data_IF_490734770638
#
_entry.id   IF_490734770638
#
_cell.length_a   1.000
_cell.length_b   1.000
_cell.length_c   1.000
_cell.angle_alpha   90.00
_cell.angle_beta   90.00
_cell.angle_gamma   90.00
#
_symmetry.space_group_name_H-M   'P 1'
#
loop_
_entity.id
_entity.type
_entity.pdbx_description
1 polymer ?
#
# COMPACT_ATOMS: atom_id res chain seq x y z
N UNK A 1 -23.55 -0.15 -14.87
CA UNK A 1 -22.07 0.07 -13.80
C UNK A 1 -21.47 -1.53 -13.69
N UNK A 2 -20.44 -1.71 -14.47
CA UNK A 2 -19.96 -2.97 -13.94
C UNK A 2 -18.66 -3.06 -12.76
N UNK A 3 -18.92 -3.96 -12.18
CA UNK A 3 -17.89 -4.31 -10.84
C UNK A 3 -16.82 -4.88 -11.87
N UNK A 4 -15.54 -3.75 -10.89
CA UNK A 4 -14.41 -4.24 -11.13
C UNK A 4 -13.73 -5.63 -10.74
N UNK A 5 -13.41 -6.24 -11.56
CA UNK A 5 -12.21 -7.46 -11.15
C UNK A 5 -11.07 -6.81 -10.43
N UNK A 6 -11.76 -6.95 -9.06
CA UNK A 6 -10.76 -6.72 -7.67
C UNK A 6 -10.08 -7.97 -6.95
N UNK A 7 -10.99 -9.25 -7.63
CA UNK A 7 -10.63 -10.05 -6.34
C UNK A 7 -9.17 -11.19 -6.76
N UNK A 8 -8.35 -10.54 -7.29
CA UNK A 8 -6.69 -11.54 -7.04
C UNK A 8 -5.99 -11.51 -6.08
N UNK A 9 -5.83 -10.19 -5.36
CA UNK A 9 -4.85 -10.19 -4.52
C UNK A 9 -5.48 -9.83 -2.76
N UNK A 10 -6.70 -9.95 -2.80
CA UNK A 10 -7.41 -9.70 -1.33
C UNK A 10 -6.80 -10.59 -0.34
N UNK A 11 -6.48 -11.39 -0.51
CA UNK A 11 -5.11 -12.66 0.39
C UNK A 11 -3.68 -12.75 0.41
N UNK A 12 -3.62 -13.05 1.44
CA UNK A 12 -1.51 -12.64 1.89
C UNK A 12 -1.53 -13.73 2.69
N UNK A 13 -0.46 -14.72 2.26
CA UNK A 13 0.12 -15.52 2.93
C UNK A 13 1.36 -15.14 3.07
N UNK A 14 2.01 -14.56 4.60
CA UNK A 14 3.59 -14.33 4.62
C UNK A 14 4.62 -15.57 5.29
N UNK A 15 5.41 -15.72 5.17
CA UNK A 15 6.59 -16.32 5.44
C UNK A 15 7.36 -15.91 6.09
N UNK A 16 7.61 -15.24 7.33
CA UNK A 16 9.00 -14.87 7.63
C UNK A 16 10.03 -15.72 7.96
N UNK A 17 11.11 -15.97 7.50
CA UNK A 17 12.23 -17.01 8.19
C UNK A 17 13.03 -16.72 9.42
N UNK A 18 12.64 -17.26 10.51
CA UNK A 18 14.19 -16.89 11.29
C UNK A 18 15.59 -17.14 10.72
N UNK A 19 16.43 -16.22 11.27
CA UNK A 19 17.75 -16.07 10.84
C UNK A 19 18.34 -16.71 11.66
N UNK A 20 19.54 -18.34 10.77
CA UNK A 20 20.30 -18.99 11.95
C UNK A 20 21.20 -18.07 12.38
N UNK A 21 21.87 -19.03 13.33
CA UNK A 21 22.95 -17.95 13.89
C UNK A 21 24.34 -18.24 13.31
N UNK A 22 24.47 -18.48 12.02
CA UNK A 22 25.26 -18.96 10.79
C UNK A 22 25.38 -18.20 9.30
N UNK A 23 26.48 -17.40 8.93
CA UNK A 23 27.22 -17.08 7.88
C UNK A 23 26.43 -17.32 6.90
N UNK A 24 26.65 -18.17 6.53
CA UNK A 24 25.83 -18.24 4.92
C UNK A 24 24.19 -17.90 4.84
N UNK A 25 24.36 -16.75 4.27
CA UNK A 25 22.58 -16.04 4.45
C UNK A 25 21.98 -16.53 3.76
N UNK A 26 20.53 -16.63 5.02
CA UNK A 26 19.28 -17.30 4.83
C UNK A 26 18.80 -17.20 3.37
N UNK A 27 19.10 -16.28 2.59
CA UNK A 27 18.92 -16.22 1.14
C UNK A 27 18.93 -16.99 0.27
N UNK A 28 21.00 -17.68 0.40
CA UNK A 28 21.32 -18.78 -0.35
C UNK A 28 20.35 -20.42 -0.32
N UNK A 29 19.67 -20.37 0.89
CA UNK A 29 19.45 -20.99 1.30
C UNK A 29 18.09 -21.75 0.34
N UNK A 30 16.98 -20.40 0.79
CA UNK A 30 15.60 -20.11 0.01
C UNK A 30 16.32 -20.06 -1.81
N UNK A 31 17.09 -19.99 -2.24
CA UNK A 31 17.45 -19.98 -3.40
C UNK A 31 18.28 -21.43 -3.57
N UNK A 32 18.65 -22.15 -2.89
CA UNK A 32 18.67 -23.35 -2.84
C UNK A 32 17.74 -24.29 -2.84
N UNK A 33 16.76 -24.38 -2.18
CA UNK A 33 16.10 -24.76 -2.02
C UNK A 33 14.58 -25.02 -3.33
N UNK A 34 14.30 -24.00 -4.41
CA UNK A 34 13.27 -24.10 -5.00
C UNK A 34 12.33 -23.57 -4.61
N UNK A 35 11.80 -23.01 -3.38
CA UNK A 35 11.13 -23.10 -2.47
C UNK A 35 9.43 -22.03 -3.43
N UNK A 36 10.13 -20.87 -3.80
CA UNK A 36 8.94 -20.50 -5.42
C UNK A 36 8.32 -21.49 -6.17
N UNK A 37 9.60 -22.31 -7.15
CA UNK A 37 9.09 -22.86 -7.68
C UNK A 37 8.37 -24.02 -7.53
N UNK A 38 8.61 -24.90 -6.56
CA UNK A 38 8.09 -25.75 -5.67
C UNK A 38 6.34 -25.35 -5.04
N UNK A 39 6.67 -23.95 -4.41
CA UNK A 39 4.96 -23.42 -4.41
C UNK A 39 3.85 -23.11 -5.96
N UNK A 40 4.92 -22.76 -6.79
CA UNK A 40 4.39 -21.98 -7.96
C UNK A 40 3.58 -24.11 -8.44
N UNK A 41 4.68 -25.08 -8.09
CA UNK A 41 4.34 -26.23 -8.82
C UNK A 41 3.32 -26.80 -8.23
N UNK A 42 3.06 -26.78 -6.62
CA UNK A 42 1.96 -27.27 -6.01
C UNK A 42 1.03 -25.90 -5.58
N UNK A 43 1.22 -24.94 -6.16
CA UNK A 43 -0.09 -23.89 -5.98
C UNK A 43 -0.57 -23.54 -7.51
N UNK A 44 -1.77 -24.20 -7.68
CA UNK A 44 -2.15 -23.76 -9.16
C UNK A 44 -1.62 -22.24 -9.49
N UNK A 45 -2.15 -21.97 -10.74
CA UNK A 45 -2.15 -20.44 -11.82
C UNK A 45 -2.67 -19.10 -10.78
N UNK A 46 -3.47 -19.27 -9.70
CA UNK A 46 -4.31 -19.02 -8.59
C UNK A 46 -3.42 -18.37 -7.98
N UNK A 47 -2.51 -18.87 -7.84
CA UNK A 47 -1.34 -17.45 -6.65
C UNK A 47 -0.36 -17.53 -6.93
N UNK A 48 -0.10 -15.97 -6.62
CA UNK A 48 1.34 -15.16 -7.13
C UNK A 48 2.28 -14.98 -6.07
N UNK A 49 3.41 -15.45 -6.28
CA UNK A 49 4.59 -15.63 -5.44
C UNK A 49 5.83 -14.38 -5.38
N UNK A 50 5.98 -13.80 -4.67
CA UNK A 50 6.93 -12.98 -4.18
C UNK A 50 7.82 -13.17 -3.02
N UNK A 51 8.98 -12.45 -3.29
CA UNK A 51 9.76 -12.48 -2.31
C UNK A 51 10.45 -10.88 -2.13
N UNK A 52 11.11 -10.98 -0.90
CA UNK A 52 11.35 -9.79 -0.26
C UNK A 52 12.72 -10.27 1.04
N UNK A 53 13.99 -9.99 0.81
CA UNK A 53 14.39 -10.69 1.68
C UNK A 53 14.44 -12.04 2.23
N UNK A 54 14.18 -11.80 3.69
CA UNK A 54 14.10 -13.25 4.70
C UNK A 54 12.69 -13.58 4.50
N UNK A 55 11.70 -13.04 3.47
CA UNK A 55 10.40 -13.03 3.64
C UNK A 55 9.58 -13.61 2.39
N UNK A 56 8.99 -14.29 2.06
CA UNK A 56 7.87 -14.76 1.24
C UNK A 56 6.45 -14.49 1.05
N UNK A 57 6.16 -14.33 0.31
CA UNK A 57 4.59 -13.55 -0.05
C UNK A 57 3.89 -14.36 -0.95
N UNK A 58 2.49 -14.97 -0.46
CA UNK A 58 1.70 -15.38 -1.60
C UNK A 58 0.37 -14.91 -1.41
N UNK A 59 -0.17 -14.57 -2.83
CA UNK A 59 -0.98 -13.66 -2.99
C UNK A 59 -2.26 -14.76 -3.62
N UNK A 60 -3.12 -14.52 -3.14
CA UNK A 60 -4.57 -15.16 -3.60
C UNK A 60 -5.91 -14.48 -3.42
N UNK A 61 -6.73 -15.13 -4.95
CA UNK A 61 -7.57 -13.97 -4.62
C UNK A 61 -8.60 -14.17 -4.05
N UNK A 62 -8.71 -15.61 -3.06
CA UNK A 62 -9.86 -16.24 -2.16
C UNK A 62 -9.27 -16.72 -0.89
N UNK A 63 -9.99 -16.89 0.12
CA UNK A 63 -9.78 -17.41 1.59
C UNK A 63 -9.28 -19.03 1.30
N UNK A 64 -9.97 -20.00 0.25
CA UNK A 64 -9.56 -21.15 0.18
C UNK A 64 -8.05 -21.28 -0.26
N UNK A 65 -8.44 -20.83 -1.40
CA UNK A 65 -6.83 -20.46 -2.23
C UNK A 65 -5.56 -20.13 -1.08
N UNK A 66 -5.50 -19.47 -0.07
CA UNK A 66 -4.76 -18.67 0.95
C UNK A 66 -4.78 -19.57 1.96
N UNK A 67 -5.47 -20.23 2.61
CA UNK A 67 -5.55 -21.67 3.32
C UNK A 67 -4.90 -22.60 2.76
N UNK A 68 -4.69 -23.07 1.35
CA UNK A 68 -4.21 -23.87 0.99
C UNK A 68 -2.78 -23.38 0.66
N UNK A 69 -2.29 -22.39 0.04
CA UNK A 69 -1.06 -21.92 0.09
C UNK A 69 -0.48 -21.64 1.47
N UNK A 70 -1.12 -21.50 2.75
CA UNK A 70 -0.43 -21.52 3.88
C UNK A 70 0.00 -23.15 4.64
N UNK A 71 -1.04 -23.94 3.73
CA UNK A 71 -0.65 -24.97 4.21
C UNK A 71 0.46 -25.58 3.50
N UNK A 72 0.45 -25.42 2.23
CA UNK A 72 1.81 -25.50 1.60
C UNK A 72 2.97 -24.92 2.04
N UNK A 73 3.03 -23.89 2.29
CA UNK A 73 4.24 -22.87 2.91
C UNK A 73 4.53 -23.82 4.44
N UNK A 74 3.71 -24.21 4.79
CA UNK A 74 3.72 -24.72 6.30
C UNK A 74 4.59 -26.10 5.92
N UNK A 75 4.42 -27.09 4.86
CA UNK A 75 4.90 -28.49 4.68
C UNK A 75 5.89 -28.35 4.29
N UNK A 76 6.39 -27.45 3.13
CA UNK A 76 7.62 -26.89 2.67
C UNK A 76 8.76 -26.57 3.44
N UNK A 77 8.58 -25.64 4.77
CA UNK A 77 8.89 -25.50 5.95
C UNK A 77 9.81 -26.54 6.34
N UNK A 78 8.53 -27.37 6.67
CA UNK A 78 8.66 -28.42 7.38
C UNK A 78 9.78 -29.58 7.24
N UNK A 79 9.06 -29.65 5.40
CA UNK A 79 10.32 -30.87 4.71
C UNK A 79 11.54 -30.54 4.71
N UNK A 80 11.80 -29.14 4.44
CA UNK A 80 12.98 -28.73 4.63
C UNK A 80 13.84 -28.71 5.60
N UNK A 81 12.94 -28.68 7.14
CA UNK A 81 13.53 -28.38 8.27
C UNK A 81 13.86 -27.01 8.73
N UNK A 82 13.05 -26.34 8.50
CA UNK A 82 12.84 -24.38 8.49
C UNK A 82 12.08 -23.90 9.00
N UNK A 83 12.86 -22.91 10.24
CA UNK A 83 11.63 -22.79 11.04
C UNK A 83 11.93 -20.86 10.15
N UNK A 84 9.88 -20.77 10.08
CA UNK A 84 9.54 -19.53 10.30
C UNK A 84 8.39 -18.98 10.53
N UNK A 85 8.18 -17.54 11.14
CA UNK A 85 6.62 -17.44 10.76
C UNK A 85 5.93 -17.42 9.87
N UNK A 86 4.48 -17.81 10.07
CA UNK A 86 3.68 -18.10 8.95
C UNK A 86 2.31 -17.29 9.36
N UNK A 87 2.46 -16.30 8.29
CA UNK A 87 1.03 -15.69 9.14
C UNK A 87 -0.28 -15.59 7.89
N UNK A 88 -1.51 -15.70 7.92
CA UNK A 88 -2.57 -15.63 7.13
C UNK A 88 -3.33 -13.76 6.61
N UNK A 89 -3.36 -13.29 6.13
CA UNK A 89 -3.22 -11.80 5.91
C UNK A 89 -4.61 -11.81 5.19
N UNK A 90 -5.50 -10.72 5.24
CA UNK A 90 -6.32 -10.06 3.82
C UNK A 90 -6.22 -8.43 4.18
N UNK A 91 -6.60 -7.76 3.04
CA UNK A 91 -6.57 -6.68 2.93
C UNK A 91 -7.79 -5.87 3.71
N UNK A 92 -7.99 -5.30 4.07
CA UNK A 92 -8.79 -4.47 5.26
C UNK A 92 -9.20 -2.83 3.88
N UNK A 93 -10.56 -2.85 3.53
CA UNK A 93 -11.07 -2.25 2.45
C UNK A 93 -11.15 -0.48 3.21
N UNK A 94 -11.50 -0.91 4.42
CA UNK A 94 -11.36 0.72 5.08
C UNK A 94 -9.93 1.43 5.75
N UNK A 95 -9.19 0.15 6.52
CA UNK A 95 -7.94 0.43 7.11
C UNK A 95 -7.10 0.58 6.45
N UNK A 96 -7.38 0.27 4.71
CA UNK A 96 -6.40 0.25 3.79
C UNK A 96 -5.18 -0.38 4.03
N UNK A 97 -4.75 -1.41 5.01
CA UNK A 97 -3.93 -2.06 5.10
C UNK A 97 -4.16 -4.08 5.63
N UNK A 98 -3.07 -4.72 5.65
CA UNK A 98 -3.11 -5.94 5.65
C UNK A 98 -3.22 -6.27 7.10
N UNK A 99 -4.54 -6.58 7.27
CA UNK A 99 -4.97 -7.71 9.08
C UNK A 99 -5.02 -8.77 8.66
N UNK A 100 -4.51 -9.40 10.27
CA UNK A 100 -4.77 -10.65 10.80
C UNK A 100 -6.24 -11.22 9.59
N UNK A 101 -6.29 -12.69 9.17
CA UNK A 101 -7.38 -13.25 8.41
C UNK A 101 -8.57 -13.04 8.37
N UNK A 102 -8.53 -12.80 10.47
CA UNK A 102 -9.42 -13.75 11.49
C UNK A 102 -10.17 -12.31 12.07
N UNK A 103 -10.00 -11.25 11.68
CA UNK A 103 -9.63 -9.58 11.89
C UNK A 103 -11.71 -9.94 11.31
N UNK A 104 -12.48 -9.39 11.70
CA UNK A 104 -13.46 -9.23 11.43
C UNK A 104 -14.13 -7.66 10.24
N UNK A 105 -14.32 -8.01 9.56
CA UNK A 105 -14.41 -6.76 8.38
C UNK A 105 -15.98 -6.33 9.10
N UNK A 106 -16.00 -4.72 9.12
CA UNK A 106 -17.48 -3.92 9.00
C UNK A 106 -18.54 -4.40 8.46
N UNK A 107 -19.66 -4.77 9.00
CA UNK A 107 -21.05 -5.64 8.32
C UNK A 107 -21.90 -5.15 8.42
N UNK A 108 -21.69 -3.56 9.02
CA UNK A 108 -22.88 -2.70 8.90
C UNK A 108 -22.09 -1.30 8.44
N UNK A 109 -23.49 -0.51 7.73
CA UNK A 109 -22.75 1.20 7.76
C UNK A 109 -22.55 2.14 8.85
N UNK A 110 -22.68 1.62 9.79
CA UNK A 110 -22.67 2.31 11.41
C UNK A 110 -21.31 1.50 11.45
N UNK A 111 -20.74 0.37 11.23
CA UNK A 111 -19.52 -0.01 11.46
C UNK A 111 -18.54 0.36 10.52
N UNK A 112 -18.54 0.64 9.36
CA UNK A 112 -17.95 1.25 8.38
C UNK A 112 -17.54 2.35 8.53
N UNK A 113 -18.78 3.56 9.15
CA UNK A 113 -18.19 4.62 9.07
C UNK A 113 -17.21 5.05 10.53
N UNK A 114 -17.90 4.31 11.69
CA UNK A 114 -17.12 4.10 12.55
C UNK A 114 -15.61 3.95 12.36
N UNK A 115 -15.61 2.90 11.23
CA UNK A 115 -13.53 2.55 11.21
C UNK A 115 -13.03 3.60 10.47
N UNK A 116 -14.18 4.36 9.39
CA UNK A 116 -13.18 5.58 8.65
C UNK A 116 -13.09 6.79 9.44
N UNK A 117 -13.97 7.12 10.72
CA UNK A 117 -13.44 8.52 11.54
C UNK A 117 -12.62 8.08 12.33
N UNK A 118 -11.75 6.58 12.71
CA UNK A 118 -11.06 5.83 13.45
C UNK A 118 -9.76 6.32 12.56
N UNK A 119 -9.39 6.10 11.42
CA UNK A 119 -8.30 5.54 10.67
C UNK A 119 -8.25 7.34 10.48
N UNK A 120 -9.43 8.20 10.25
CA UNK A 120 -9.07 9.48 9.87
C UNK A 120 -8.42 10.17 10.86
N UNK A 121 -8.81 9.94 11.95
CA UNK A 121 -8.22 10.36 13.39
C UNK A 121 -7.15 10.02 13.65
N UNK A 122 -6.68 8.63 13.49
CA UNK A 122 -4.74 8.67 13.22
C UNK A 122 -4.03 8.73 12.21
N UNK A 123 -4.64 8.96 10.88
CA UNK A 123 -3.91 10.21 10.26
C UNK A 123 -3.75 11.45 10.80
N UNK A 124 -4.96 11.97 11.06
CA UNK A 124 -4.61 13.37 11.59
C UNK A 124 -3.74 13.48 12.40
N UNK A 125 -3.42 11.96 13.44
CA UNK A 125 -2.36 12.31 14.67
C UNK A 125 -0.93 11.76 14.27
N UNK A 126 -0.82 11.30 13.16
CA UNK A 126 0.52 11.15 12.47
C UNK A 126 0.77 12.42 11.74
N UNK A 127 0.09 12.80 10.86
CA UNK A 127 -0.12 14.54 10.41
C UNK A 127 0.62 15.01 11.26
N UNK A 128 -0.43 15.50 12.27
CA UNK A 128 0.44 16.35 13.43
C UNK A 128 1.69 16.08 14.09
N UNK A 129 2.01 14.74 14.40
CA UNK A 129 3.18 14.35 15.31
C UNK A 129 4.50 14.30 14.07
N UNK A 130 4.19 14.31 12.60
CA UNK A 130 5.33 13.66 11.79
C UNK A 130 5.20 15.08 10.87
N UNK A 131 4.52 15.31 10.17
CA UNK A 131 4.09 16.21 9.07
C UNK A 131 4.38 15.48 7.81
N UNK A 132 3.55 14.33 8.05
CA UNK A 132 4.11 13.39 6.54
C UNK A 132 2.14 12.98 6.23
N UNK A 133 1.96 13.41 4.64
CA UNK A 133 0.62 12.90 4.53
C UNK A 133 0.98 11.85 3.50
N UNK A 134 -0.51 10.89 3.20
CA UNK A 134 -0.24 10.08 2.21
C UNK A 134 -0.29 10.53 0.49
N UNK A 135 -1.14 11.45 1.21
CA UNK A 135 -1.78 12.31 -0.47
C UNK A 135 -1.33 13.65 -0.59
N UNK A 136 -1.12 14.24 -1.54
CA UNK A 136 -0.61 15.39 -1.91
C UNK A 136 -1.78 15.86 -3.28
N UNK A 137 -2.01 17.46 -3.11
CA UNK A 137 -2.56 18.54 -4.46
C UNK A 137 -0.99 18.57 -5.11
N UNK A 138 -0.41 18.31 -6.31
CA UNK A 138 0.37 18.78 -7.18
C UNK A 138 -0.49 20.20 -8.07
N UNK A 139 0.04 21.19 -7.80
CA UNK A 139 -0.23 22.49 -8.41
C UNK A 139 0.68 22.81 -8.96
N UNK A 140 0.10 22.67 -10.64
CA UNK A 140 1.13 23.62 -12.00
C UNK A 140 1.07 25.03 -11.93
N UNK A 141 1.92 25.89 -12.26
CA UNK A 141 1.36 27.21 -12.34
C UNK A 141 2.71 27.93 -13.64
N UNK A 142 2.24 28.95 -14.39
CA UNK A 142 2.48 29.37 -15.08
C UNK A 142 3.99 29.90 -15.15
N UNK A 143 3.99 30.94 -13.48
CA UNK A 143 5.04 31.64 -13.23
C UNK A 143 5.29 31.42 -11.77
N UNK A 144 6.59 31.34 -11.28
CA UNK A 144 7.52 31.34 -10.01
C UNK A 144 6.29 32.78 -9.32
N UNK A 145 6.00 34.02 -9.46
CA UNK A 145 5.04 34.39 -8.67
C UNK A 145 3.84 34.30 -8.27
N UNK A 146 3.19 33.61 -9.43
CA UNK A 146 1.74 32.74 -8.57
C UNK A 146 1.83 31.61 -8.03
N UNK A 147 3.22 30.71 -8.16
CA UNK A 147 3.35 29.61 -7.24
C UNK A 147 3.72 30.47 -5.76
N UNK A 148 4.20 31.54 -5.37
CA UNK A 148 4.79 32.30 -4.38
C UNK A 148 3.30 32.89 -3.72
N UNK A 149 2.39 33.21 -4.62
CA UNK A 149 1.12 34.03 -3.44
C UNK A 149 0.45 33.44 -3.43
N UNK A 150 0.29 32.23 -4.75
CA UNK A 150 -0.95 30.73 -4.04
C UNK A 150 -0.20 30.31 -2.76
N UNK A 151 0.67 29.76 -2.74
CA UNK A 151 1.61 28.89 -1.23
C UNK A 151 1.44 29.75 -0.16
N UNK A 152 1.86 31.73 -0.22
CA UNK A 152 1.50 32.42 1.20
C UNK A 152 -0.30 32.41 1.39
N UNK A 153 -0.82 31.84 0.52
CA UNK A 153 -2.28 31.84 1.40
C UNK A 153 -2.72 30.43 1.54
N UNK A 154 -2.32 29.32 0.83
CA UNK A 154 -2.94 28.14 1.27
C UNK A 154 -1.98 28.08 2.73
N UNK A 155 -0.62 28.41 2.72
CA UNK A 155 -0.26 28.39 4.34
C UNK A 155 -1.13 29.20 5.44
N UNK A 156 -1.50 30.65 4.99
CA UNK A 156 -2.14 31.24 5.65
C UNK A 156 -3.41 30.77 6.35
N UNK A 157 -4.17 29.88 5.62
CA UNK A 157 -5.27 29.02 5.48
C UNK A 157 -4.36 27.56 6.67
N UNK A 158 -3.53 27.47 6.81
CA UNK A 158 -3.14 26.65 7.92
C UNK A 158 -2.54 24.90 6.95
N UNK A 159 -2.43 25.22 5.72
CA UNK A 159 -2.21 24.18 4.54
C UNK A 159 -0.35 23.86 4.99
N UNK A 160 -0.72 22.42 4.89
CA UNK A 160 1.15 22.14 4.82
C UNK A 160 1.75 22.51 3.10
N UNK A 161 2.28 23.33 2.58
CA UNK A 161 2.72 23.77 1.78
C UNK A 161 4.04 23.09 1.49
N UNK A 162 4.50 22.43 -0.24
CA UNK A 162 6.07 22.26 0.31
C UNK A 162 5.87 22.93 -1.32
N UNK A 163 6.65 24.17 -2.09
CA UNK A 163 7.20 25.35 -2.69
C UNK A 163 8.48 24.51 -3.43
N UNK A 164 7.95 24.31 -4.76
CA UNK A 164 8.96 24.36 -5.97
C UNK A 164 9.12 25.40 -6.61
N UNK A 165 9.92 25.61 -7.57
CA UNK A 165 10.27 26.81 -8.49
C UNK A 165 8.59 26.55 -9.54
N UNK A 166 8.21 25.76 -10.33
CA UNK A 166 7.31 25.42 -10.92
C UNK A 166 5.70 25.46 -11.01
N UNK A 167 5.94 24.26 -9.17
CA UNK A 167 4.66 24.17 -8.52
C UNK A 167 4.76 24.02 -7.12
N UNK A 168 3.41 23.77 -6.57
CA UNK A 168 3.56 23.46 -5.06
C UNK A 168 3.15 22.13 -5.50
N UNK A 169 3.22 21.02 -4.26
CA UNK A 169 2.68 20.21 -3.18
C UNK A 169 1.81 20.71 -1.98
N UNK A 170 0.79 20.37 -1.53
CA UNK A 170 0.03 20.71 -0.36
C UNK A 170 -0.63 19.10 -0.04
N UNK A 171 -0.22 18.65 1.22
CA UNK A 171 -0.51 17.64 1.65
C UNK A 171 -1.71 17.49 2.30
N UNK A 172 -3.09 16.45 2.04
CA UNK A 172 -3.87 16.10 2.73
C UNK A 172 -4.46 14.75 2.90
N UNK A 173 -5.03 14.54 3.70
CA UNK A 173 -5.54 13.30 4.57
C UNK A 173 -5.87 12.05 3.74
N UNK A 174 -6.58 12.82 2.59
CA UNK A 174 -7.66 11.91 1.91
C UNK A 174 -7.80 12.23 0.57
N UNK A 175 -7.59 11.02 -0.57
CA UNK A 175 -7.72 11.35 -2.02
C UNK A 175 -9.12 12.55 -2.38
N UNK A 176 -10.07 12.01 -1.93
CA UNK A 176 -11.32 12.69 -1.85
C UNK A 176 -11.25 14.18 -1.46
N UNK A 177 -10.78 14.48 -0.51
CA UNK A 177 -10.40 15.94 0.25
C UNK A 177 -9.38 16.46 -0.56
N UNK A 178 -8.23 15.86 -1.13
CA UNK A 178 -6.96 16.16 -2.05
C UNK A 178 -8.23 16.80 -3.55
N UNK A 179 -8.91 16.09 -3.93
CA UNK A 179 -9.88 16.27 -5.09
C UNK A 179 -10.87 17.78 -5.03
N UNK A 180 -11.49 17.92 -3.62
CA UNK A 180 -12.03 19.05 -3.30
C UNK A 180 -10.79 20.08 -3.17
N UNK A 181 -9.94 19.96 -2.34
CA UNK A 181 -8.99 20.68 -2.70
C UNK A 181 -8.38 21.39 -4.44
N UNK A 182 -8.26 20.50 -5.13
CA UNK A 182 -7.99 20.64 -6.11
C UNK A 182 -8.86 21.28 -7.12
N UNK A 183 -9.96 21.17 -6.68
CA UNK A 183 -11.27 21.69 -7.80
C UNK A 183 -11.28 23.60 -7.26
N UNK A 184 -10.62 23.39 -5.70
CA UNK A 184 -10.98 25.15 -5.21
C UNK A 184 -9.86 25.57 -5.65
N UNK A 185 -8.86 25.18 -5.82
CA UNK A 185 -7.58 25.70 -6.47
C UNK A 185 -7.52 25.84 -7.53
N UNK A 186 -8.53 25.65 -8.37
CA UNK A 186 -8.39 25.40 -9.88
C UNK A 186 -9.47 26.50 -10.21
N UNK A 187 -10.24 26.17 -9.22
CA UNK A 187 -11.62 27.92 -9.64
C UNK A 187 -11.12 29.39 -9.21
N UNK A 188 -10.20 29.23 -8.30
CA UNK A 188 -9.64 30.45 -8.13
C UNK A 188 -8.10 30.68 -8.83
N UNK A 189 -8.17 29.64 -9.62
CA UNK A 189 -6.29 29.99 -10.70
C UNK A 189 -6.23 30.57 -11.59
N UNK A 190 -5.82 31.25 -12.15
CA UNK A 190 -5.01 31.55 -13.38
C UNK A 190 -5.39 30.84 -14.40
N UNK A 191 -5.71 31.28 -15.92
CA UNK A 191 -6.26 30.38 -16.68
C UNK A 191 -4.40 30.10 -17.08
N UNK A 192 -4.42 28.29 -17.46
CA UNK A 192 -3.51 27.85 -17.21
C UNK A 192 -2.73 27.22 -16.64
N UNK A 193 -3.58 27.30 -15.06
CA UNK A 193 -3.09 26.49 -14.41
C UNK A 193 -3.75 24.92 -14.32
N UNK A 194 -2.93 23.94 -13.48
CA UNK A 194 -3.37 22.77 -13.33
C UNK A 194 -3.12 22.09 -11.71
N UNK A 195 -4.52 21.32 -11.15
CA UNK A 195 -4.18 20.93 -9.82
C UNK A 195 -4.80 19.23 -10.47
N UNK A 196 -3.64 18.15 -9.60
CA UNK A 196 -3.78 16.91 -9.96
C UNK A 196 -3.57 16.17 -7.87
N UNK A 197 -4.49 15.42 -7.68
CA UNK A 197 -4.20 14.82 -6.55
C UNK A 197 -3.26 13.39 -7.03
N UNK A 198 -1.95 13.49 -6.12
CA UNK A 198 -1.20 12.29 -6.16
C UNK A 198 -1.25 11.85 -5.13
N UNK A 199 -0.90 10.16 -4.82
CA UNK A 199 -0.14 9.79 -3.65
C UNK A 199 0.98 10.49 -3.52
N UNK A 200 1.36 10.58 -2.23
CA UNK A 200 2.96 11.14 -1.96
C UNK A 200 3.43 9.86 -1.96
N UNK A 201 4.26 9.39 -2.58
CA UNK A 201 5.10 8.38 -2.20
C UNK A 201 6.26 8.98 -1.61
N UNK A 202 5.70 8.86 -0.06
CA UNK A 202 6.92 8.65 0.44
C UNK A 202 7.72 7.27 0.38
N UNK A 203 8.59 7.07 -0.60
CA UNK A 203 9.40 5.73 -0.93
C UNK A 203 8.90 4.84 0.28
N UNK A 204 8.02 3.72 -0.18
CA UNK A 204 7.64 2.34 0.83
C UNK A 204 8.69 1.54 0.81
N UNK A 205 10.13 1.32 1.12
CA UNK A 205 10.77 0.24 1.01
C UNK A 205 9.84 -1.07 0.76
N UNK A 206 9.52 -1.48 -0.88
CA UNK A 206 8.57 -2.05 -1.05
C UNK A 206 9.52 -2.21 -2.94
N UNK A 207 10.12 -3.09 -3.01
CA UNK A 207 10.42 -3.30 -4.24
C UNK A 207 9.67 -3.91 -5.09
N UNK A 208 9.68 -3.69 -6.20
CA UNK A 208 9.20 -4.36 -7.35
C UNK A 208 7.89 -5.31 -7.71
N UNK A 209 6.78 -4.46 -7.75
CA UNK A 209 5.90 -5.49 -8.65
C UNK A 209 6.45 -5.69 -10.17
N UNK A 210 6.96 -6.36 -10.39
CA UNK A 210 7.08 -6.55 -11.83
C UNK A 210 6.10 -7.67 -12.63
N UNK A 211 4.92 -7.03 -12.89
CA UNK A 211 3.81 -7.65 -14.29
C UNK A 211 4.45 -8.22 -15.22
N UNK A 212 4.39 -9.96 -15.68
CA UNK A 212 4.81 -10.37 -16.48
C UNK A 212 3.29 -10.68 -17.05
N UNK A 213 3.39 -10.12 -17.95
CA UNK A 213 2.51 -10.28 -19.55
C UNK A 213 2.61 -11.88 -20.41
N UNK A 214 2.23 -12.77 -20.23
CA UNK A 214 2.62 -14.03 -20.96
C UNK A 214 1.92 -13.87 -22.35
N UNK A 215 2.34 -13.90 -23.10
CA UNK A 215 2.50 -13.35 -24.40
C UNK A 215 1.98 -15.24 -25.37
#
# INVERSE_FOLDING_TARGET
MAEAPEARDEWRVEAELDEPDDERSLSERLRALELDDQARERLSDRVIVTRDGPRVFLYAGDEGAAREAERVMRDLLAADGLSATVSLTRWHPVEEDWKDASAPLPTSEAELEAERERRLAAETREVAEEGEFDWEVRVELEGHRATADLAERLEAEGLHVVRRWRYLLVGVLTEEGGSELADRILAEAPPGASARVEPRFSEPTHPLLVFFESR
#
